data_IF_037604170547
#
_entry.id   IF_037604170547
#
_cell.length_a   1.000
_cell.length_b   1.000
_cell.length_c   1.000
_cell.angle_alpha   90.00
_cell.angle_beta   90.00
_cell.angle_gamma   90.00
#
_symmetry.space_group_name_H-M   'P 1'
#
loop_
_entity.id
_entity.type
_entity.pdbx_description
1 polymer ?
#
# COMPACT_ATOMS: atom_id res chain seq x y z
N UNK A 1 -31.75 21.91 43.62
CA UNK A 1 -32.58 21.06 43.76
C UNK A 1 -33.40 21.61 42.26
N UNK A 2 -33.50 20.78 41.22
CA UNK A 2 -34.81 21.10 40.28
C UNK A 2 -34.17 21.15 38.88
N UNK A 3 -34.15 20.13 38.18
CA UNK A 3 -33.70 20.15 36.62
C UNK A 3 -35.53 20.46 36.62
N UNK A 4 -35.16 21.14 35.02
CA UNK A 4 -36.57 20.75 34.28
C UNK A 4 -35.72 20.59 32.37
N UNK A 5 -35.69 19.94 32.18
CA UNK A 5 -35.34 19.37 30.46
C UNK A 5 -36.28 20.37 29.72
N UNK A 6 -35.85 20.87 28.83
CA UNK A 6 -36.76 21.51 27.22
C UNK A 6 -35.63 20.53 26.28
N UNK A 7 -36.01 19.83 25.93
CA UNK A 7 -35.10 18.89 25.14
C UNK A 7 -36.17 19.71 23.51
N UNK A 8 -35.42 20.11 22.80
CA UNK A 8 -35.44 20.79 21.09
C UNK A 8 -34.79 19.67 20.56
N UNK A 9 -34.60 18.22 20.24
CA UNK A 9 -33.70 17.50 19.50
C UNK A 9 -34.48 17.79 18.01
N UNK A 10 -33.47 18.98 17.39
CA UNK A 10 -33.55 18.98 15.87
C UNK A 10 -32.97 18.22 15.32
N UNK A 11 -33.68 16.83 14.87
CA UNK A 11 -32.90 15.62 13.94
C UNK A 11 -33.00 16.66 12.62
N UNK A 12 -32.09 16.79 12.10
CA UNK A 12 -32.23 17.39 10.85
C UNK A 12 -30.73 16.55 10.70
N UNK A 13 -31.83 15.26 9.74
CA UNK A 13 -31.10 14.18 9.26
C UNK A 13 -30.50 14.29 7.83
N UNK A 14 -29.07 15.03 7.75
CA UNK A 14 -28.47 14.78 6.59
C UNK A 14 -27.39 14.26 6.56
N UNK A 15 -27.21 13.02 7.41
CA UNK A 15 -25.78 12.24 6.56
C UNK A 15 -25.79 12.58 5.75
N UNK A 16 -24.98 13.15 4.54
CA UNK A 16 -24.31 12.67 3.83
C UNK A 16 -22.96 11.89 4.37
N UNK A 17 -23.38 10.42 4.29
CA UNK A 17 -22.11 9.93 3.88
C UNK A 17 -21.68 9.94 3.05
N UNK A 18 -20.55 10.76 2.49
CA UNK A 18 -19.49 10.61 1.62
C UNK A 18 -19.29 9.74 2.00
N UNK A 19 -19.22 8.45 1.25
CA UNK A 19 -18.54 7.94 0.62
C UNK A 19 -17.57 8.01 -0.35
N UNK A 20 -16.42 8.71 0.16
CA UNK A 20 -15.84 8.85 -0.57
C UNK A 20 -15.45 7.90 -1.89
N UNK A 21 -15.25 7.76 -2.32
CA UNK A 21 -14.86 7.18 -3.69
C UNK A 21 -13.96 7.45 -4.23
N UNK A 22 -13.09 6.29 -3.98
CA UNK A 22 -12.18 5.95 -3.42
C UNK A 22 -10.76 6.48 -4.05
N UNK A 23 -10.34 7.49 -4.31
CA UNK A 23 -9.33 8.03 -4.81
C UNK A 23 -7.96 6.66 -4.89
N UNK A 24 -7.50 6.77 -6.09
CA UNK A 24 -6.41 5.84 -6.28
C UNK A 24 -5.38 6.69 -5.06
N UNK A 25 -4.84 5.86 -4.46
CA UNK A 25 -3.49 6.15 -3.89
C UNK A 25 -2.51 6.86 -4.67
N UNK A 26 -2.06 8.32 -3.79
CA UNK A 26 -1.25 8.92 -4.70
C UNK A 26 0.33 9.34 -3.44
N UNK A 27 0.18 8.16 -2.66
CA UNK A 27 1.59 8.48 -2.06
C UNK A 27 1.64 6.90 -1.25
N UNK A 28 2.63 6.32 -1.32
CA UNK A 28 2.91 5.22 -0.71
C UNK A 28 2.92 5.15 0.77
N UNK A 29 3.29 3.85 1.59
CA UNK A 29 3.34 4.23 3.17
C UNK A 29 4.89 4.48 3.12
N UNK A 30 5.66 4.64 2.45
CA UNK A 30 7.34 5.12 2.74
C UNK A 30 7.47 6.64 2.52
N UNK A 31 6.13 7.28 1.73
CA UNK A 31 6.06 8.80 1.32
C UNK A 31 6.37 8.79 -0.25
N UNK A 32 7.01 7.92 -0.62
CA UNK A 32 6.95 8.10 -2.28
C UNK A 32 5.95 8.63 -3.05
N UNK A 33 6.06 9.61 -3.68
CA UNK A 33 4.75 10.17 -4.82
C UNK A 33 4.49 9.26 -5.66
N UNK A 34 3.34 8.72 -6.00
CA UNK A 34 2.78 7.51 -7.09
C UNK A 34 3.25 8.26 -8.50
N UNK A 35 2.54 9.74 -8.65
CA UNK A 35 2.60 10.78 -9.54
C UNK A 35 3.77 11.21 -10.20
N UNK A 36 5.09 10.91 -9.60
CA UNK A 36 6.70 11.40 -9.22
C UNK A 36 6.98 10.63 -10.23
N UNK A 37 6.98 8.99 -9.69
CA UNK A 37 7.13 7.75 -10.22
C UNK A 37 6.95 7.88 -11.43
N UNK A 38 5.20 7.95 -12.00
CA UNK A 38 5.00 7.65 -13.37
C UNK A 38 5.70 8.65 -13.80
N UNK A 39 5.79 9.55 -13.56
CA UNK A 39 6.05 11.02 -14.34
C UNK A 39 7.99 10.49 -14.69
N UNK A 40 8.76 9.84 -13.55
CA UNK A 40 9.86 9.30 -14.07
C UNK A 40 9.81 8.31 -14.81
N UNK A 41 8.82 7.52 -15.35
CA UNK A 41 8.81 6.19 -15.89
C UNK A 41 8.59 6.85 -17.11
N UNK A 42 8.13 7.46 -17.44
CA UNK A 42 7.26 8.22 -18.14
C UNK A 42 5.54 7.67 -18.80
N UNK A 43 5.32 6.42 -18.19
CA UNK A 43 4.23 5.16 -18.30
C UNK A 43 4.02 4.50 -17.24
N UNK A 44 2.27 4.94 -16.60
CA UNK A 44 1.60 4.18 -15.70
C UNK A 44 1.53 2.87 -15.51
N UNK A 45 1.35 2.27 -17.18
CA UNK A 45 1.11 0.55 -17.21
C UNK A 45 2.67 0.01 -17.49
N UNK A 46 4.00 0.80 -18.21
CA UNK A 46 4.94 0.20 -17.77
C UNK A 46 5.78 0.60 -16.34
N UNK A 47 5.07 1.44 -15.35
CA UNK A 47 5.67 1.35 -14.15
C UNK A 47 5.33 -0.03 -13.56
N UNK A 48 3.51 -0.41 -13.86
CA UNK A 48 3.04 -1.15 -12.95
C UNK A 48 4.24 -2.79 -13.33
N UNK A 49 3.70 -2.90 -15.18
CA UNK A 49 5.04 -3.50 -15.38
C UNK A 49 6.10 -4.12 -14.49
N UNK A 50 7.11 -2.89 -14.62
CA UNK A 50 8.01 -3.06 -13.62
C UNK A 50 8.16 -3.55 -12.14
N UNK A 51 6.97 -2.57 -11.82
CA UNK A 51 6.27 -2.88 -10.17
C UNK A 51 6.23 -4.69 -10.20
N UNK A 52 5.31 -5.22 -10.88
CA UNK A 52 5.33 -6.88 -11.25
C UNK A 52 6.22 -7.66 -10.98
N UNK A 53 7.04 -7.18 -12.01
CA UNK A 53 8.47 -8.31 -12.48
C UNK A 53 9.69 -7.96 -10.97
N UNK A 54 9.33 -7.04 -10.34
CA UNK A 54 10.12 -6.22 -9.14
C UNK A 54 9.58 -7.45 -7.75
N UNK A 55 8.47 -7.81 -8.16
CA UNK A 55 7.80 -8.60 -6.86
C UNK A 55 8.13 -9.94 -7.39
N UNK A 56 7.71 -10.26 -8.31
CA UNK A 56 8.09 -11.52 -8.14
C UNK A 56 9.78 -12.16 -7.95
N UNK A 57 10.75 -11.16 -8.69
CA UNK A 57 12.22 -11.06 -8.03
C UNK A 57 12.14 -11.31 -7.07
N UNK A 58 11.46 -10.40 -5.69
CA UNK A 58 10.84 -10.28 -4.07
C UNK A 58 11.01 -12.27 -3.75
N UNK A 59 9.31 -12.42 -4.62
CA UNK A 59 9.02 -14.26 -4.22
C UNK A 59 10.54 -14.89 -4.21
N UNK A 60 11.16 -14.86 -5.38
CA UNK A 60 11.99 -15.77 -5.66
C UNK A 60 13.45 -15.50 -5.00
N UNK A 61 13.60 -14.43 -4.75
CA UNK A 61 14.94 -14.30 -3.68
C UNK A 61 14.55 -14.78 -2.21
N UNK A 62 12.91 -13.57 -1.23
CA UNK A 62 12.98 -14.66 -0.24
C UNK A 62 12.92 -15.77 -0.06
N UNK A 63 12.32 -16.70 -1.22
CA UNK A 63 12.26 -17.92 -1.52
C UNK A 63 13.53 -18.62 -0.93
N UNK A 64 14.82 -18.27 -1.67
CA UNK A 64 15.88 -18.71 -1.35
C UNK A 64 16.98 -18.20 0.23
N UNK A 65 15.88 -16.93 0.88
CA UNK A 65 16.45 -16.49 2.02
C UNK A 65 15.98 -17.61 2.98
N UNK A 66 14.61 -17.88 2.90
CA UNK A 66 14.01 -18.79 3.57
C UNK A 66 14.33 -20.01 3.90
N UNK A 67 15.61 -20.87 2.25
CA UNK A 67 15.76 -22.01 2.80
C UNK A 67 17.19 -22.37 3.26
N UNK A 68 17.76 -21.36 2.73
CA UNK A 68 18.78 -20.99 3.51
C UNK A 68 18.87 -20.77 5.00
N UNK A 69 17.37 -20.19 5.76
CA UNK A 69 17.23 -20.20 6.92
C UNK A 69 17.30 -21.12 7.81
N UNK A 70 16.40 -22.52 7.06
CA UNK A 70 15.48 -23.64 7.63
C UNK A 70 16.75 -24.14 7.22
N UNK A 71 18.25 -24.20 6.90
CA UNK A 71 19.45 -25.18 6.86
C UNK A 71 20.46 -24.93 8.01
N UNK A 72 19.77 -23.71 8.96
CA UNK A 72 20.57 -23.37 9.98
C UNK A 72 21.67 -22.26 9.69
N UNK A 73 21.56 -22.12 8.35
CA UNK A 73 22.51 -21.02 8.12
C UNK A 73 22.42 -19.62 8.21
N UNK A 74 21.31 -19.43 9.30
CA UNK A 74 20.51 -18.10 10.12
C UNK A 74 21.65 -17.49 10.96
N UNK A 75 22.02 -16.52 10.75
CA UNK A 75 22.64 -15.47 11.30
C UNK A 75 21.83 -13.71 11.40
N UNK A 76 21.95 -13.25 12.49
CA UNK A 76 20.88 -12.24 12.67
C UNK A 76 20.76 -11.48 10.96
N UNK A 77 21.68 -11.09 10.36
CA UNK A 77 21.80 -10.51 9.82
C UNK A 77 20.70 -11.39 8.36
N UNK A 78 20.85 -12.52 8.37
CA UNK A 78 20.05 -12.98 7.34
C UNK A 78 18.84 -12.58 7.74
N UNK A 79 17.88 -12.37 8.68
CA UNK A 79 16.66 -12.52 9.06
C UNK A 79 16.49 -11.22 9.07
N UNK A 80 17.38 -10.24 9.17
CA UNK A 80 17.30 -8.63 8.70
C UNK A 80 17.01 -8.42 7.65
N UNK A 81 17.90 -9.42 6.70
CA UNK A 81 17.47 -9.03 5.14
C UNK A 81 16.15 -9.69 4.95
N UNK A 82 15.91 -10.68 5.38
CA UNK A 82 14.53 -11.48 4.90
C UNK A 82 13.12 -10.16 5.21
N UNK A 83 13.64 -9.66 6.24
CA UNK A 83 12.50 -8.93 7.07
C UNK A 83 12.24 -7.14 6.32
N UNK A 84 13.76 -6.92 5.36
CA UNK A 84 13.55 -5.90 4.40
C UNK A 84 13.38 -6.05 3.40
N UNK A 85 13.33 -7.22 2.75
CA UNK A 85 12.89 -7.71 1.70
C UNK A 85 11.40 -7.61 1.44
N UNK A 86 10.59 -8.65 2.65
CA UNK A 86 9.31 -8.39 2.79
C UNK A 86 8.84 -6.51 3.20
N UNK A 87 9.09 -5.89 3.40
CA UNK A 87 8.96 -4.47 3.19
C UNK A 87 9.06 -3.69 1.80
N UNK A 88 10.11 -4.22 1.36
CA UNK A 88 10.32 -3.64 0.09
C UNK A 88 9.44 -4.46 -0.89
N UNK A 89 9.20 -5.70 -0.94
CA UNK A 89 7.84 -6.81 -1.81
C UNK A 89 6.58 -5.61 -1.23
N UNK A 90 6.34 -5.34 -0.33
CA UNK A 90 4.67 -4.93 0.20
C UNK A 90 4.80 -3.70 -0.10
N UNK A 91 6.02 -2.46 -0.59
CA UNK A 91 6.24 -1.10 -1.01
C UNK A 91 5.72 -1.45 -2.48
N UNK A 92 6.15 -2.50 -3.15
CA UNK A 92 5.97 -2.54 -4.70
C UNK A 92 4.51 -3.27 -4.94
N UNK A 93 4.16 -3.39 -3.89
CA UNK A 93 2.51 -4.36 -3.96
C UNK A 93 1.63 -3.13 -4.14
N UNK A 94 1.88 -2.23 -3.22
CA UNK A 94 1.59 -1.26 -2.99
C UNK A 94 1.19 -0.29 -4.29
N UNK A 95 2.35 0.17 -4.66
CA UNK A 95 2.58 0.90 -5.86
C UNK A 95 1.94 0.13 -6.94
N UNK A 96 1.78 -1.25 -7.32
CA UNK A 96 0.95 -2.38 -8.04
C UNK A 96 -0.60 -1.70 -8.09
N UNK A 97 -1.15 -1.62 -6.76
CA UNK A 97 -2.39 -1.55 -6.46
C UNK A 97 -2.94 0.21 -7.11
N UNK A 98 -1.92 0.88 -6.65
CA UNK A 98 -2.29 2.30 -7.25
C UNK A 98 -2.38 2.43 -8.40
N UNK A 99 -1.97 1.97 -8.98
CA UNK A 99 -1.43 2.12 -10.99
C UNK A 99 -2.28 1.43 -10.86
N UNK A 100 -2.59 0.06 -11.03
CA UNK A 100 -4.02 -0.67 -11.09
C UNK A 100 -5.18 0.15 -11.43
N UNK A 101 -5.35 1.02 -9.75
CA UNK A 101 -6.73 1.91 -9.94
C UNK A 101 -6.67 3.19 -10.80
N UNK A 102 -5.71 3.35 -10.99
CA UNK A 102 -5.19 4.36 -12.09
C UNK A 102 -5.71 4.23 -13.58
N UNK A 103 -4.94 2.80 -13.61
CA UNK A 103 -5.43 2.53 -14.96
C UNK A 103 -6.93 1.95 -15.41
N UNK A 104 -7.36 2.14 -13.76
CA UNK A 104 -9.29 1.73 -14.30
C UNK A 104 -9.65 2.80 -14.21
N UNK A 105 -9.00 3.75 -13.67
CA UNK A 105 -10.03 5.42 -13.80
C UNK A 105 -9.93 6.34 -14.97
N UNK A 106 -8.51 5.94 -16.16
CA UNK A 106 -8.56 6.18 -17.18
C UNK A 106 -9.12 5.86 -18.82
#
# INVERSE_FOLDING_TARGET
MNITLKAVVLVSMVIFSSFSYGQCAQTLSNGASVDGMIAETGNARELLKLSRAQIDEYDKWLGELRKSMNQGVAGNEIQQLYSSGQMAKKLEEELSRALECRLAES
#
